data_IF_380553936936
#
_entry.id   IF_380553936936
#
_cell.length_a   1.000
_cell.length_b   1.000
_cell.length_c   1.000
_cell.angle_alpha   90.00
_cell.angle_beta   90.00
_cell.angle_gamma   90.00
#
_symmetry.space_group_name_H-M   'P 1'
#
loop_
_entity.id
_entity.type
_entity.pdbx_description
1 polymer ?
#
# COMPACT_ATOMS: atom_id res chain seq x y z
N UNK A 1 -47.60 21.23 -26.90
CA UNK A 1 -46.90 20.29 -26.98
C UNK A 1 -45.58 19.73 -26.95
N UNK A 2 -44.43 21.20 -27.13
CA UNK A 2 -43.32 21.26 -27.04
C UNK A 2 -42.32 21.19 -25.67
N UNK A 3 -42.89 21.64 -24.70
CA UNK A 3 -42.43 21.64 -23.14
C UNK A 3 -42.11 19.69 -22.33
N UNK A 4 -42.64 18.88 -22.79
CA UNK A 4 -42.30 18.04 -22.40
C UNK A 4 -41.08 16.94 -22.59
N UNK A 5 -40.83 17.02 -24.21
CA UNK A 5 -39.75 16.57 -24.23
C UNK A 5 -38.20 17.06 -24.13
N UNK A 6 -38.48 18.58 -24.12
CA UNK A 6 -37.21 19.64 -23.33
C UNK A 6 -36.67 19.49 -22.24
N UNK A 7 -38.09 18.54 -21.40
CA UNK A 7 -37.39 18.51 -19.85
C UNK A 7 -37.42 17.29 -19.52
N UNK A 8 -37.58 16.33 -20.62
CA UNK A 8 -37.03 15.12 -20.27
C UNK A 8 -35.54 15.13 -20.57
N UNK A 9 -35.29 15.75 -21.98
CA UNK A 9 -33.92 15.65 -22.68
C UNK A 9 -32.95 16.56 -21.55
N UNK A 10 -33.45 17.82 -21.01
CA UNK A 10 -32.75 18.02 -20.04
C UNK A 10 -32.04 17.47 -18.67
N UNK A 11 -33.29 16.47 -18.29
CA UNK A 11 -33.03 15.67 -17.15
C UNK A 11 -32.18 14.58 -17.36
N UNK A 12 -32.18 13.32 -18.32
CA UNK A 12 -31.51 12.59 -18.93
C UNK A 12 -29.80 13.35 -18.86
N UNK A 13 -29.60 14.86 -19.68
CA UNK A 13 -28.48 15.08 -19.89
C UNK A 13 -28.12 15.60 -18.82
N UNK A 14 -28.20 15.78 -17.84
CA UNK A 14 -28.32 16.38 -16.20
C UNK A 14 -27.48 15.23 -15.66
N UNK A 15 -28.57 13.80 -15.64
CA UNK A 15 -28.46 12.79 -14.56
C UNK A 15 -27.08 12.18 -15.70
N UNK A 16 -26.61 12.15 -16.85
CA UNK A 16 -25.66 12.01 -17.39
C UNK A 16 -24.56 12.34 -17.05
N UNK A 17 -24.58 14.04 -17.52
CA UNK A 17 -23.45 14.91 -16.57
C UNK A 17 -23.09 14.86 -15.59
N UNK A 18 -24.08 14.70 -14.76
CA UNK A 18 -23.77 14.05 -12.96
C UNK A 18 -23.05 12.80 -12.50
N UNK A 19 -23.79 11.97 -13.16
CA UNK A 19 -22.85 10.56 -13.19
C UNK A 19 -21.62 10.81 -14.30
N UNK A 20 -21.38 10.88 -15.01
CA UNK A 20 -20.09 11.38 -15.89
C UNK A 20 -19.06 12.33 -15.26
N UNK A 21 -19.94 13.46 -14.07
CA UNK A 21 -19.12 14.25 -13.45
C UNK A 21 -18.68 13.57 -12.22
N UNK A 22 -19.67 12.98 -11.49
CA UNK A 22 -19.40 11.77 -10.15
C UNK A 22 -18.57 10.58 -10.63
N UNK A 23 -18.23 10.53 -12.06
CA UNK A 23 -17.26 9.33 -12.23
C UNK A 23 -16.10 10.27 -12.42
N UNK A 24 -16.10 10.93 -12.85
CA UNK A 24 -14.41 11.69 -13.18
C UNK A 24 -14.47 12.74 -11.63
N UNK A 25 -14.89 12.96 -10.75
CA UNK A 25 -14.77 12.79 -9.39
C UNK A 25 -14.94 11.74 -8.26
N UNK A 26 -14.22 10.74 -9.00
CA UNK A 26 -13.71 9.77 -8.24
C UNK A 26 -12.21 10.49 -7.37
N UNK A 27 -12.56 10.97 -6.30
CA UNK A 27 -11.60 11.31 -5.75
C UNK A 27 -10.12 11.31 -5.71
N UNK A 28 -9.15 11.70 -6.39
CA UNK A 28 -7.48 11.92 -6.84
C UNK A 28 -7.36 10.89 -5.96
N UNK A 29 -6.51 9.51 -5.67
CA UNK A 29 -6.67 9.40 -4.54
C UNK A 29 -5.02 8.78 -4.81
N UNK A 30 -4.54 8.21 -4.11
CA UNK A 30 -2.52 8.16 -3.65
C UNK A 30 -2.26 7.02 -4.98
N UNK A 31 -3.00 6.20 -5.46
CA UNK A 31 -3.38 5.28 -5.95
C UNK A 31 -3.68 5.68 -7.97
N UNK A 32 -4.26 6.56 -7.87
CA UNK A 32 -5.26 6.77 -8.97
C UNK A 32 -4.01 6.62 -10.59
N UNK A 33 -3.00 6.95 -10.45
CA UNK A 33 -1.70 6.58 -11.55
C UNK A 33 -1.19 5.26 -11.56
N UNK A 34 -1.22 4.56 -10.82
CA UNK A 34 -1.50 3.13 -10.49
C UNK A 34 -2.33 2.86 -11.10
N UNK A 35 -3.68 3.15 -10.80
CA UNK A 35 -5.02 2.48 -11.48
C UNK A 35 -5.06 2.71 -13.04
N UNK A 36 -4.40 4.13 -13.44
CA UNK A 36 -4.33 4.34 -14.62
C UNK A 36 -3.52 2.92 -15.63
N UNK A 37 -2.83 2.34 -15.08
CA UNK A 37 -1.97 1.95 -15.52
C UNK A 37 -2.39 -0.04 -15.70
N UNK A 38 -3.11 -0.42 -14.42
CA UNK A 38 -3.12 -1.62 -13.94
C UNK A 38 -5.00 -2.04 -14.12
N UNK A 39 -5.95 -0.74 -14.07
CA UNK A 39 -6.95 -1.12 -13.71
C UNK A 39 -7.90 -1.09 -12.21
N UNK A 40 -8.70 -0.57 -12.41
CA UNK A 40 -9.71 -1.01 -10.83
C UNK A 40 -9.29 -2.38 -10.47
N UNK A 41 -9.96 -3.07 -11.06
CA UNK A 41 -9.96 -4.96 -10.45
C UNK A 41 -8.60 -5.22 -9.86
N UNK A 42 -7.27 -4.70 -10.80
CA UNK A 42 -6.20 -4.89 -10.37
C UNK A 42 -5.53 -4.16 -8.91
N UNK A 43 -6.15 -2.77 -8.73
CA UNK A 43 -6.01 -2.67 -7.84
C UNK A 43 -7.14 -2.53 -6.27
N UNK A 44 -8.18 -3.20 -6.88
CA UNK A 44 -8.97 -4.18 -6.01
C UNK A 44 -8.09 -5.02 -5.79
N UNK A 45 -7.68 -6.09 -5.93
CA UNK A 45 -6.96 -7.50 -5.78
C UNK A 45 -5.18 -6.66 -4.50
N UNK A 46 -4.71 -5.96 -5.09
CA UNK A 46 -3.11 -5.12 -4.23
C UNK A 46 -4.12 -4.87 -2.86
N UNK A 47 -4.84 -4.10 -3.41
CA UNK A 47 -5.64 -3.56 -1.72
C UNK A 47 -6.25 -4.42 -0.58
N UNK A 48 -6.38 -5.82 -1.03
CA UNK A 48 -6.57 -7.16 -0.82
C UNK A 48 -5.52 -7.96 -0.44
N UNK A 49 -4.90 -7.94 -0.80
CA UNK A 49 -3.38 -8.99 -0.65
C UNK A 49 -2.71 -8.69 0.37
N UNK A 50 -1.64 -9.73 1.08
CA UNK A 50 -0.81 -9.88 2.11
C UNK A 50 -0.04 -10.51 1.68
N UNK A 51 1.35 -9.51 2.19
CA UNK A 51 2.48 -9.71 1.54
C UNK A 51 3.20 -10.09 2.54
N UNK A 52 4.31 -11.12 2.82
CA UNK A 52 5.34 -11.18 3.75
C UNK A 52 7.09 -10.59 3.16
N UNK A 53 7.30 -9.57 3.88
CA UNK A 53 8.82 -9.36 3.62
C UNK A 53 9.52 -9.89 5.07
N UNK A 54 10.77 -10.68 4.51
CA UNK A 54 11.76 -11.27 5.68
C UNK A 54 12.76 -11.05 5.09
N UNK A 55 13.63 -9.59 5.98
CA UNK A 55 14.43 -9.00 6.28
C UNK A 55 14.10 -7.40 5.31
N UNK A 56 14.15 -6.56 6.24
CA UNK A 56 13.99 -4.82 6.17
C UNK A 56 15.28 -4.35 5.71
N UNK A 57 16.43 -5.17 5.04
CA UNK A 57 17.72 -4.73 4.96
C UNK A 57 17.61 -3.74 3.27
N UNK A 58 18.66 -3.84 2.85
CA UNK A 58 19.02 -3.09 1.15
C UNK A 58 17.51 -3.34 0.45
N UNK A 59 17.83 -4.67 -0.05
CA UNK A 59 16.57 -5.03 -1.14
C UNK A 59 15.09 -5.26 -0.46
N UNK A 60 14.75 -5.93 0.87
CA UNK A 60 13.83 -5.39 1.56
C UNK A 60 13.35 -4.50 1.76
N UNK A 61 14.00 -3.27 2.48
CA UNK A 61 13.55 -1.98 2.81
C UNK A 61 12.63 -1.47 1.31
N UNK A 62 13.16 -1.29 0.27
CA UNK A 62 12.70 -0.80 -1.06
C UNK A 62 11.60 -1.50 -1.40
N UNK A 63 11.81 -2.93 -1.31
CA UNK A 63 10.08 -3.71 -1.47
C UNK A 63 9.62 -3.37 -0.77
N UNK A 64 9.19 -3.21 0.45
CA UNK A 64 8.86 -2.62 1.39
C UNK A 64 7.97 -1.23 0.88
N UNK A 65 8.50 -0.02 0.65
CA UNK A 65 8.56 1.66 -0.26
C UNK A 65 7.55 0.98 -1.36
N UNK A 66 8.06 -0.20 -2.31
CA UNK A 66 7.25 0.18 -3.46
C UNK A 66 6.18 -0.86 -3.55
N UNK A 67 5.44 -1.80 -2.50
CA UNK A 67 4.57 -2.39 -2.14
C UNK A 67 3.52 -1.32 -0.98
N UNK A 68 4.17 -0.58 -0.37
CA UNK A 68 3.19 0.58 -0.23
C UNK A 68 2.21 1.23 -0.61
N UNK A 69 3.35 1.64 -1.92
CA UNK A 69 3.19 2.58 -3.02
C UNK A 69 2.15 2.06 -3.86
N UNK A 70 2.52 1.07 -4.00
CA UNK A 70 1.19 0.09 -4.88
C UNK A 70 0.08 -0.05 -4.50
N UNK A 71 -0.28 0.13 -3.18
CA UNK A 71 -1.58 0.03 -2.55
C UNK A 71 -1.65 -1.46 -2.49
N UNK A 72 -0.62 -2.30 -1.90
CA UNK A 72 -0.83 -3.55 -0.72
C UNK A 72 -1.14 -3.46 0.66
N UNK A 73 -2.87 -4.16 0.48
CA UNK A 73 -3.20 -3.71 1.68
C UNK A 73 -3.01 -4.19 3.33
N UNK A 74 -2.56 -5.23 2.81
CA UNK A 74 -1.13 -5.86 4.69
C UNK A 74 -0.32 -6.35 4.04
N UNK A 75 0.80 -5.90 5.08
CA UNK A 75 2.76 -6.04 5.17
C UNK A 75 2.41 -6.57 6.47
N UNK A 76 3.23 -8.08 6.50
CA UNK A 76 4.20 -8.56 7.80
C UNK A 76 5.33 -8.26 6.95
N UNK A 77 6.19 -7.64 8.51
CA UNK A 77 7.29 -7.16 8.18
C UNK A 77 8.32 -7.73 9.67
N UNK A 78 9.21 -9.11 8.59
CA UNK A 78 10.11 -9.58 9.62
C UNK A 78 11.60 -9.21 9.47
N UNK A 79 12.07 -9.00 10.75
CA UNK A 79 13.53 -8.33 11.00
C UNK A 79 13.65 -8.43 12.74
N UNK A 80 14.78 -8.35 12.88
CA UNK A 80 15.16 -8.32 14.34
C UNK A 80 16.56 -7.22 14.71
N UNK A 81 16.75 -7.04 13.56
CA UNK A 81 17.87 -5.88 13.41
C UNK A 81 17.42 -4.24 13.91
N UNK A 82 18.24 -3.75 14.91
CA UNK A 82 17.88 -2.29 14.44
C UNK A 82 18.82 -0.68 13.95
N UNK A 83 18.44 -0.14 13.30
CA UNK A 83 19.13 0.78 11.94
C UNK A 83 20.11 0.73 12.57
N UNK A 84 21.31 0.63 11.89
CA UNK A 84 22.88 1.31 12.57
C UNK A 84 23.25 2.70 11.48
N UNK A 85 24.42 3.27 12.02
CA UNK A 85 24.77 4.13 11.35
C UNK A 85 25.10 3.58 9.82
N UNK A 86 25.75 2.27 9.88
CA UNK A 86 26.32 1.80 8.72
C UNK A 86 25.37 1.21 7.46
N UNK A 87 24.03 1.27 8.01
CA UNK A 87 22.81 1.14 7.18
C UNK A 87 22.20 2.50 5.95
N UNK A 88 22.94 3.23 6.57
CA UNK A 88 22.79 4.73 5.39
C UNK A 88 22.91 4.49 4.09
N UNK A 89 24.17 4.29 3.96
CA UNK A 89 24.34 4.25 2.37
C UNK A 89 23.69 3.48 1.71
N UNK A 90 22.25 2.66 2.42
CA UNK A 90 21.91 1.59 1.28
C UNK A 90 20.66 1.40 1.66
N UNK A 91 20.07 1.68 2.90
CA UNK A 91 18.75 0.80 3.57
C UNK A 91 18.10 2.42 3.39
N UNK A 92 17.09 2.16 2.49
CA UNK A 92 15.71 3.54 2.80
C UNK A 92 15.19 3.78 3.68
N UNK A 93 15.30 3.11 5.02
CA UNK A 93 14.46 3.20 5.84
C UNK A 93 15.85 3.78 7.10
N UNK A 94 16.90 4.24 6.83
CA UNK A 94 18.07 3.94 7.52
C UNK A 94 18.43 5.42 7.71
N UNK A 95 18.61 6.31 8.40
CA UNK A 95 18.48 8.29 8.73
C UNK A 95 19.08 7.86 9.97
N UNK A 96 19.70 9.56 9.77
CA UNK A 96 20.01 9.91 11.18
C UNK A 96 19.34 9.94 12.34
N UNK A 97 17.60 10.31 12.28
CA UNK A 97 17.08 10.21 13.56
C UNK A 97 16.20 8.79 13.77
N UNK A 98 16.67 7.65 12.91
CA UNK A 98 16.23 6.30 12.70
C UNK A 98 16.74 5.59 13.25
N UNK A 99 18.29 5.66 13.43
CA UNK A 99 19.38 4.87 14.57
C UNK A 99 19.28 4.61 15.61
N UNK A 100 19.11 2.91 15.49
CA UNK A 100 18.88 2.33 17.44
C UNK A 100 17.51 2.40 17.37
N UNK A 101 16.62 2.71 16.50
CA UNK A 101 15.08 1.89 16.59
C UNK A 101 15.25 0.64 15.41
N UNK A 102 14.32 -0.52 16.01
CA UNK A 102 13.86 -1.37 15.12
C UNK A 102 13.53 -1.12 13.97
N UNK A 103 13.73 -1.87 12.75
CA UNK A 103 13.96 -1.75 11.15
C UNK A 103 12.34 -2.07 11.14
N UNK A 104 11.60 -3.07 11.98
CA UNK A 104 10.14 -3.02 11.15
C UNK A 104 9.38 -2.06 11.87
N UNK A 105 9.32 -1.39 13.04
CA UNK A 105 9.03 -0.02 13.13
C UNK A 105 9.13 0.72 12.47
N UNK A 106 10.39 1.47 12.16
CA UNK A 106 10.98 1.69 11.17
C UNK A 106 9.84 1.87 9.88
N UNK A 107 10.08 1.11 9.03
CA UNK A 107 8.96 0.20 7.87
C UNK A 107 7.56 0.89 8.31
N UNK A 108 7.26 0.25 9.19
CA UNK A 108 5.88 0.45 9.68
C UNK A 108 5.93 2.10 9.33
N UNK A 109 6.35 2.69 10.74
CA UNK A 109 6.15 4.37 10.28
C UNK A 109 6.09 4.78 8.89
N UNK A 110 6.72 4.55 7.99
CA UNK A 110 7.32 4.63 6.23
C UNK A 110 5.78 4.34 5.60
N UNK A 111 5.53 3.03 6.06
CA UNK A 111 3.87 2.62 5.45
C UNK A 111 3.03 3.76 5.33
N UNK A 112 2.59 3.89 6.86
CA UNK A 112 1.89 4.57 7.17
C UNK A 112 1.39 5.98 6.88
N UNK A 113 2.90 6.65 6.95
CA UNK A 113 2.87 7.97 6.01
C UNK A 113 2.75 7.70 3.92
N UNK A 114 2.62 6.14 3.81
CA UNK A 114 2.21 6.48 2.56
C UNK A 114 1.07 5.85 1.89
N UNK A 115 0.52 4.79 2.85
CA UNK A 115 -0.64 4.46 2.81
C UNK A 115 -1.30 4.17 4.16
N UNK A 116 -1.90 4.96 4.93
CA UNK A 116 -2.10 5.24 5.58
C UNK A 116 -3.33 4.15 6.40
N UNK A 117 -4.21 3.71 5.52
CA UNK A 117 -4.97 2.66 4.95
C UNK A 117 -4.79 0.96 4.97
N UNK A 118 -3.17 0.72 5.17
CA UNK A 118 -2.24 -0.15 5.02
C UNK A 118 -2.58 -1.07 6.12
N UNK A 119 -2.76 -2.46 6.45
CA UNK A 119 -2.89 -3.31 7.69
C UNK A 119 -0.80 -3.32 7.78
N UNK A 120 -0.53 -3.22 8.55
CA UNK A 120 0.67 -3.70 8.87
C UNK A 120 1.54 -4.66 10.63
N UNK A 121 1.55 -5.56 10.06
CA UNK A 121 2.13 -6.72 11.37
C UNK A 121 3.54 -7.10 11.47
N UNK A 122 4.15 -6.03 12.51
CA UNK A 122 5.76 -6.04 12.83
C UNK A 122 6.42 -7.53 13.97
N UNK A 123 7.09 -8.12 13.22
CA UNK A 123 7.34 -9.41 13.71
C UNK A 123 9.11 -9.08 14.20
N UNK A 124 9.51 -9.13 15.12
CA UNK A 124 10.85 -8.39 15.61
C UNK A 124 11.57 -9.91 16.19
N UNK A 125 11.68 -10.67 15.04
CA UNK A 125 12.21 -11.90 14.97
C UNK A 125 13.57 -12.04 13.56
N UNK A 126 14.14 -13.21 13.71
CA UNK A 126 14.81 -13.57 12.53
C UNK A 126 14.08 -14.98 12.22
N UNK A 127 14.01 -15.09 10.78
CA UNK A 127 13.61 -16.15 10.03
C UNK A 127 14.59 -17.15 9.98
N UNK A 128 13.97 -18.65 10.95
CA UNK A 128 14.78 -19.50 11.45
C UNK A 128 13.73 -21.17 11.21
N UNK A 129 14.20 -22.00 11.35
CA UNK A 129 13.80 -23.61 10.69
C UNK A 129 12.76 -23.52 11.59
N UNK A 130 13.23 -23.43 13.38
CA UNK A 130 12.72 -23.05 14.84
C UNK A 130 11.51 -21.86 14.44
N UNK A 131 11.82 -20.96 14.10
CA UNK A 131 9.94 -19.92 13.89
C UNK A 131 9.91 -19.79 12.87
N UNK A 132 10.49 -20.61 11.58
CA UNK A 132 9.35 -21.06 10.46
C UNK A 132 7.41 -21.45 10.93
N UNK A 133 7.52 -22.04 12.22
CA UNK A 133 6.09 -22.56 12.45
C UNK A 133 5.14 -21.47 12.90
N UNK A 134 5.79 -20.21 13.12
CA UNK A 134 5.41 -19.07 13.70
C UNK A 134 3.99 -18.64 12.63
N UNK A 135 4.63 -18.58 11.16
CA UNK A 135 3.94 -18.05 10.15
C UNK A 135 3.40 -19.02 9.20
N UNK A 136 2.06 -18.77 9.03
CA UNK A 136 1.14 -19.67 8.17
C UNK A 136 1.25 -19.12 6.55
N UNK A 137 1.78 -19.43 5.81
CA UNK A 137 2.66 -19.38 4.57
C UNK A 137 1.50 -19.25 3.68
N UNK A 138 0.10 -19.99 4.07
CA UNK A 138 -1.19 -20.33 3.38
C UNK A 138 -2.18 -18.64 3.63
N UNK A 139 -1.56 -17.43 4.51
CA UNK A 139 -2.54 -16.57 4.37
C UNK A 139 -1.89 -15.36 4.10
N UNK A 140 -0.77 -15.53 3.08
CA UNK A 140 0.11 -14.54 2.38
C UNK A 140 -0.26 -15.33 0.52
N UNK A 141 -0.40 -13.93 0.05
CA UNK A 141 -0.38 -13.95 -1.35
C UNK A 141 0.82 -14.18 -2.37
N UNK A 142 2.35 -13.67 -1.53
CA UNK A 142 3.25 -13.29 -1.62
C UNK A 142 4.25 -13.02 -0.20
#
# INVERSE_FOLDING_TARGET
MCNREFQVISYYTKKLLTEYIIREYHMLNSFSRTELLLGRDAMERLSKARVAIFGIGGVGGYAVEALARSGVGTLDLIDDDKVCLTNINRQIIATTSTIGKYKVDVAEERIKSINPHAVVHTYNTFYMPDTAKEFDFSQYDY
#
